data_IF_154704157937
#
_entry.id   IF_154704157937
#
_cell.length_a   1.000
_cell.length_b   1.000
_cell.length_c   1.000
_cell.angle_alpha   90.00
_cell.angle_beta   90.00
_cell.angle_gamma   90.00
#
_symmetry.space_group_name_H-M   'P 1'
#
loop_
_entity.id
_entity.type
_entity.pdbx_description
1 polymer ?
#
# COMPACT_ATOMS: atom_id res chain seq x y z
N UNK A 1 61.15 -41.66 13.23
CA UNK A 1 59.96 -41.58 12.38
C UNK A 1 58.85 -41.60 13.17
N UNK A 2 58.61 -41.99 14.01
CA UNK A 2 57.41 -42.18 14.97
C UNK A 2 57.01 -40.57 15.69
N UNK A 3 58.67 -40.28 15.99
CA UNK A 3 58.10 -38.82 16.69
C UNK A 3 58.33 -37.62 15.94
N UNK A 4 57.88 -37.66 14.75
CA UNK A 4 58.08 -36.62 13.17
C UNK A 4 56.52 -36.60 13.03
N UNK A 5 55.90 -37.88 12.99
CA UNK A 5 54.55 -38.07 12.96
C UNK A 5 53.70 -37.48 13.82
N UNK A 6 53.87 -37.63 15.27
CA UNK A 6 53.58 -37.10 16.80
C UNK A 6 53.34 -35.61 16.46
N UNK A 7 54.62 -35.27 15.93
CA UNK A 7 54.85 -33.03 16.14
C UNK A 7 54.25 -32.93 14.87
N UNK A 8 53.89 -33.77 13.78
CA UNK A 8 53.09 -33.43 12.81
C UNK A 8 51.98 -33.14 12.72
N UNK A 9 51.46 -34.15 13.66
CA UNK A 9 49.61 -34.02 13.84
C UNK A 9 49.72 -33.26 15.29
N UNK A 10 49.65 -33.29 15.89
CA UNK A 10 50.42 -31.90 17.08
C UNK A 10 49.86 -30.51 16.81
N UNK A 11 50.94 -30.52 15.38
CA UNK A 11 51.22 -29.15 15.08
C UNK A 11 49.80 -28.59 13.99
N UNK A 12 49.40 -29.46 13.44
CA UNK A 12 48.38 -29.55 12.23
C UNK A 12 46.56 -28.92 12.89
N UNK A 13 47.11 -30.06 14.32
CA UNK A 13 45.58 -29.93 15.33
C UNK A 13 45.40 -28.43 16.15
N UNK A 14 47.08 -27.83 16.44
CA UNK A 14 46.67 -26.59 16.48
C UNK A 14 46.53 -25.30 15.34
N UNK A 15 46.85 -25.52 14.38
CA UNK A 15 46.45 -25.38 13.08
C UNK A 15 45.45 -25.10 13.17
N UNK A 16 44.62 -25.99 12.99
CA UNK A 16 43.03 -26.60 13.18
C UNK A 16 42.29 -25.54 13.94
N UNK A 17 42.65 -25.65 15.19
CA UNK A 17 42.43 -24.78 16.61
C UNK A 17 42.34 -23.30 16.25
N UNK A 18 43.48 -22.80 15.63
CA UNK A 18 43.53 -21.35 15.21
C UNK A 18 42.72 -20.80 14.23
N UNK A 19 42.20 -21.73 12.86
CA UNK A 19 40.93 -21.43 12.15
C UNK A 19 39.92 -21.84 12.39
N UNK A 20 39.72 -22.08 13.74
CA UNK A 20 38.15 -22.12 14.36
C UNK A 20 37.85 -20.94 15.09
N UNK A 21 38.99 -19.82 15.33
CA UNK A 21 38.20 -18.82 16.24
C UNK A 21 37.18 -17.87 15.03
N UNK A 22 36.42 -18.13 14.58
CA UNK A 22 35.25 -16.92 14.35
C UNK A 22 35.42 -15.97 14.58
N UNK A 23 35.82 -14.60 14.00
CA UNK A 23 35.73 -13.45 14.52
C UNK A 23 34.94 -13.39 15.17
N UNK A 24 34.33 -13.12 16.07
CA UNK A 24 33.29 -12.08 16.65
C UNK A 24 33.00 -10.80 16.04
N UNK A 25 32.15 -11.19 14.92
CA UNK A 25 31.64 -9.66 14.00
C UNK A 25 30.97 -8.84 15.53
N UNK A 26 31.35 -8.48 16.54
CA UNK A 26 30.54 -7.15 17.10
C UNK A 26 29.22 -6.70 16.69
N UNK A 27 28.20 -7.25 16.50
CA UNK A 27 27.35 -6.08 15.71
C UNK A 27 27.44 -4.91 17.12
N UNK A 28 27.86 -3.25 16.16
CA UNK A 28 28.16 -2.14 16.77
C UNK A 28 26.10 -1.60 16.82
N UNK A 29 26.58 -0.46 17.57
CA UNK A 29 24.94 0.10 16.80
C UNK A 29 25.03 0.83 15.69
N UNK A 30 26.05 1.31 15.13
CA UNK A 30 26.12 2.30 14.56
C UNK A 30 26.12 1.69 13.32
N UNK A 31 26.65 0.19 12.87
CA UNK A 31 25.99 -0.63 11.90
C UNK A 31 24.71 -1.02 11.39
N UNK A 32 23.62 -0.89 13.03
CA UNK A 32 22.68 -1.11 12.80
C UNK A 32 22.23 0.24 11.82
N UNK A 33 22.30 1.31 12.69
CA UNK A 33 21.93 2.64 12.01
C UNK A 33 21.97 3.12 10.77
N UNK A 34 23.79 2.95 10.25
CA UNK A 34 23.92 3.43 9.03
C UNK A 34 23.58 2.22 7.93
N UNK A 35 22.61 1.31 8.01
CA UNK A 35 22.13 0.17 7.11
C UNK A 35 23.26 -0.85 6.65
N UNK A 36 24.45 -0.42 6.68
CA UNK A 36 25.29 -1.85 7.05
C UNK A 36 24.59 -3.72 6.98
N UNK A 37 23.73 -3.61 7.73
CA UNK A 37 22.89 -4.97 7.53
C UNK A 37 21.55 -4.81 6.52
N UNK A 38 21.40 -3.61 5.47
CA UNK A 38 20.58 -3.85 4.90
C UNK A 38 20.41 -4.65 3.50
N UNK A 39 19.54 -5.52 3.74
CA UNK A 39 19.42 -6.46 2.64
C UNK A 39 18.96 -5.55 1.13
N UNK A 40 19.38 -5.78 0.21
CA UNK A 40 19.09 -5.24 -1.02
C UNK A 40 18.03 -6.11 -1.43
N UNK A 41 16.86 -5.39 -1.53
CA UNK A 41 15.52 -6.01 -1.70
C UNK A 41 15.17 -5.69 -3.29
N UNK A 42 14.39 -7.21 -3.53
CA UNK A 42 13.73 -7.20 -4.57
C UNK A 42 12.65 -6.11 -5.15
N UNK A 43 13.13 -5.39 -5.99
CA UNK A 43 12.03 -4.37 -6.12
C UNK A 43 10.55 -4.87 -6.34
N UNK A 44 10.17 -3.79 -6.53
CA UNK A 44 8.85 -3.85 -6.88
C UNK A 44 8.58 -4.61 -8.45
N UNK A 45 7.74 -5.78 -9.02
CA UNK A 45 7.45 -6.33 -10.33
C UNK A 45 6.00 -6.46 -10.78
N UNK A 46 5.25 -5.91 -11.67
CA UNK A 46 3.92 -6.67 -12.19
C UNK A 46 3.96 -7.62 -13.38
N UNK A 47 3.42 -8.64 -13.27
CA UNK A 47 3.26 -9.28 -14.62
C UNK A 47 2.34 -8.75 -15.62
N UNK A 48 3.47 -9.04 -16.86
CA UNK A 48 2.56 -8.30 -18.21
C UNK A 48 1.22 -9.51 -18.34
N UNK A 49 0.43 -8.70 -18.54
CA UNK A 49 -1.08 -9.52 -19.08
C UNK A 49 -0.67 -10.29 -20.07
N UNK A 50 -0.92 -11.31 -20.24
CA UNK A 50 -0.46 -12.29 -21.43
C UNK A 50 0.53 -12.69 -22.42
N UNK A 51 2.01 -12.42 -21.22
CA UNK A 51 2.85 -12.47 -21.74
C UNK A 51 3.61 -13.02 -20.74
N UNK A 52 4.85 -13.67 -20.78
CA UNK A 52 5.68 -14.45 -19.80
C UNK A 52 7.01 -13.13 -19.49
N UNK A 53 6.39 -11.97 -18.42
CA UNK A 53 7.75 -11.04 -18.90
C UNK A 53 6.68 -9.87 -17.51
N UNK A 54 7.45 -9.69 -16.63
CA UNK A 54 7.59 -8.16 -15.89
C UNK A 54 7.39 -7.19 -16.05
N UNK A 55 7.42 -6.21 -15.58
CA UNK A 55 7.57 -4.83 -15.39
C UNK A 55 8.04 -4.11 -13.98
N UNK A 56 9.21 -3.75 -14.19
CA UNK A 56 9.92 -3.39 -13.10
C UNK A 56 10.24 -1.46 -13.29
N UNK A 57 10.81 -0.99 -12.14
CA UNK A 57 10.92 0.27 -12.21
C UNK A 57 12.40 0.60 -11.25
N UNK A 58 13.24 1.37 -12.34
CA UNK A 58 14.37 1.98 -11.43
C UNK A 58 14.14 3.44 -11.08
N UNK A 59 14.99 3.96 -10.28
CA UNK A 59 14.86 5.60 -10.17
C UNK A 59 16.27 5.94 -10.67
N UNK A 60 16.51 6.88 -10.89
CA UNK A 60 17.73 7.89 -11.65
C UNK A 60 17.46 9.47 -11.19
N UNK A 61 18.83 9.83 -12.17
CA UNK A 61 18.69 11.83 -11.66
C UNK A 61 17.41 12.28 -12.36
N UNK A 62 16.91 11.59 -13.43
CA UNK A 62 15.87 12.26 -14.40
C UNK A 62 14.56 11.82 -13.78
N UNK A 63 14.25 10.79 -13.05
CA UNK A 63 12.78 10.32 -12.56
C UNK A 63 12.93 8.75 -12.23
N UNK A 64 11.79 8.48 -12.59
CA UNK A 64 11.28 7.01 -12.58
C UNK A 64 10.99 6.19 -14.27
N UNK A 65 11.88 5.22 -13.96
CA UNK A 65 12.14 4.29 -15.60
C UNK A 65 11.46 3.17 -15.53
N UNK A 66 10.41 2.79 -16.15
CA UNK A 66 9.87 1.43 -15.99
C UNK A 66 10.51 0.53 -17.45
N UNK A 67 10.98 -0.54 -17.08
CA UNK A 67 11.37 -1.87 -17.71
C UNK A 67 10.18 -2.92 -17.83
N UNK A 68 10.54 -3.87 -19.23
CA UNK A 68 9.63 -4.75 -19.23
C UNK A 68 11.02 -5.94 -18.96
N UNK A 69 10.89 -6.60 -18.59
CA UNK A 69 11.47 -8.21 -18.80
C UNK A 69 10.85 -9.55 -18.86
N UNK A 70 11.20 -9.73 -20.38
CA UNK A 70 10.57 -11.40 -20.93
C UNK A 70 11.33 -12.31 -20.49
N UNK A 71 10.90 -12.79 -19.69
CA UNK A 71 11.59 -14.41 -19.44
C UNK A 71 11.89 -15.27 -20.87
N UNK A 72 11.24 -15.64 -21.42
CA UNK A 72 12.03 -16.13 -22.49
C UNK A 72 13.12 -16.35 -23.17
N UNK A 73 13.23 -14.61 -23.56
CA UNK A 73 14.31 -14.02 -24.37
C UNK A 73 15.43 -13.26 -23.72
N UNK A 74 15.46 -13.68 -22.14
CA UNK A 74 16.15 -13.10 -21.13
C UNK A 74 16.27 -11.78 -21.43
N UNK A 75 15.55 -11.09 -21.87
CA UNK A 75 15.85 -9.43 -22.45
C UNK A 75 15.29 -8.38 -21.29
N UNK A 76 15.84 -7.17 -21.75
CA UNK A 76 15.12 -6.49 -20.76
C UNK A 76 15.07 -4.76 -22.05
N UNK A 77 13.75 -4.33 -21.74
CA UNK A 77 13.51 -3.70 -22.69
C UNK A 77 13.09 -2.29 -22.17
N UNK A 78 13.91 -0.84 -21.95
CA UNK A 78 13.53 0.36 -21.15
C UNK A 78 11.79 0.32 -22.12
N UNK A 79 10.65 0.71 -21.35
CA UNK A 79 9.38 0.51 -21.54
C UNK A 79 8.57 2.53 -21.88
N UNK A 80 8.31 2.92 -20.66
CA UNK A 80 8.35 4.56 -20.59
C UNK A 80 9.24 5.32 -19.44
N UNK A 81 9.10 6.55 -19.24
CA UNK A 81 9.67 7.13 -17.73
C UNK A 81 8.52 8.26 -17.60
N UNK A 82 8.58 8.30 -15.98
CA UNK A 82 7.87 9.58 -15.57
C UNK A 82 8.83 10.60 -15.19
N UNK A 83 9.32 11.48 -15.38
CA UNK A 83 9.83 12.52 -15.06
C UNK A 83 9.88 13.30 -13.84
N UNK A 84 10.59 13.60 -12.80
CA UNK A 84 10.75 14.19 -11.87
C UNK A 84 9.83 15.05 -11.43
N UNK A 85 10.22 16.37 -12.80
CA UNK A 85 9.67 17.35 -12.73
C UNK A 85 8.01 17.35 -13.33
N UNK A 86 7.32 15.99 -12.99
CA UNK A 86 5.99 15.64 -13.48
C UNK A 86 5.99 15.28 -12.08
N UNK A 87 5.97 14.46 -11.24
CA UNK A 87 5.99 13.45 -10.43
C UNK A 87 7.54 13.06 -9.66
N UNK A 88 7.76 13.47 -8.12
CA UNK A 88 9.33 13.34 -7.73
C UNK A 88 9.16 12.23 -6.87
N UNK A 89 7.95 11.52 -6.15
CA UNK A 89 7.90 10.81 -5.31
C UNK A 89 6.26 10.08 -5.36
N UNK A 90 6.32 9.12 -5.67
CA UNK A 90 5.04 7.96 -5.55
C UNK A 90 5.57 6.73 -5.24
N UNK A 91 4.44 6.02 -4.68
CA UNK A 91 3.89 4.59 -5.59
C UNK A 91 3.08 4.80 -6.18
N UNK A 92 3.00 2.99 -7.14
CA UNK A 92 1.94 3.20 -7.99
C UNK A 92 1.25 1.67 -8.30
N UNK A 93 0.44 1.85 -8.87
CA UNK A 93 -0.27 0.54 -9.26
C UNK A 93 -0.69 0.73 -10.94
N UNK A 94 -0.51 -0.60 -11.69
CA UNK A 94 -1.17 -0.56 -13.17
C UNK A 94 -2.86 -0.57 -13.07
N UNK A 95 -3.55 0.03 -13.77
CA UNK A 95 -4.53 -0.57 -14.47
C UNK A 95 -4.98 -1.79 -14.89
N UNK A 96 -6.14 -2.52 -14.66
CA UNK A 96 -5.55 -4.15 -14.80
C UNK A 96 -5.16 -4.03 -16.80
N UNK A 97 -5.92 -3.22 -17.82
CA UNK A 97 -5.37 -3.20 -18.94
C UNK A 97 -3.93 -2.77 -19.31
N UNK A 98 -3.45 -2.24 -18.19
CA UNK A 98 -2.12 -1.96 -18.07
C UNK A 98 -1.41 -0.70 -19.04
N UNK A 99 -2.73 0.46 -19.44
CA UNK A 99 -2.74 1.55 -19.90
C UNK A 99 -2.28 2.43 -19.22
N UNK A 100 -2.58 2.91 -17.96
CA UNK A 100 -2.80 3.50 -16.64
C UNK A 100 -1.40 3.07 -15.56
N UNK A 101 -1.33 4.02 -14.65
CA UNK A 101 -0.46 3.97 -13.80
C UNK A 101 -1.89 5.21 -12.71
N UNK A 102 -1.90 4.35 -11.35
CA UNK A 102 -2.29 5.20 -10.26
C UNK A 102 -0.91 5.30 -9.58
N UNK A 103 -0.80 6.84 -8.98
CA UNK A 103 -0.06 7.33 -8.60
C UNK A 103 -0.41 7.98 -7.23
N UNK A 104 0.06 7.00 -6.43
CA UNK A 104 -0.27 7.96 -4.57
C UNK A 104 1.05 8.40 -4.35
N UNK A 105 1.18 9.96 -4.05
CA UNK A 105 1.62 10.78 -3.42
C UNK A 105 1.23 11.61 -2.29
N UNK A 106 2.27 12.25 -1.23
CA UNK A 106 1.38 12.93 0.02
C UNK A 106 0.99 12.06 1.11
N UNK A 107 1.38 10.65 1.04
CA UNK A 107 0.95 9.79 1.87
C UNK A 107 1.22 10.47 3.36
N UNK A 108 -0.06 10.84 4.05
CA UNK A 108 -0.03 10.81 5.57
C UNK A 108 -0.58 9.63 6.23
N UNK A 109 0.08 8.72 6.98
CA UNK A 109 -0.56 7.69 7.82
C UNK A 109 -0.90 8.18 8.78
N UNK A 110 -2.61 7.30 8.92
CA UNK A 110 -3.54 7.54 10.06
C UNK A 110 -3.01 6.69 11.07
N UNK A 111 -3.25 5.24 10.22
CA UNK A 111 -3.34 3.95 11.78
C UNK A 111 -1.45 3.20 10.87
N UNK A 112 -2.02 1.36 11.19
CA UNK A 112 -0.80 0.84 10.96
C UNK A 112 -0.60 0.76 9.54
N UNK A 113 -1.77 0.45 8.74
CA UNK A 113 -1.98 0.14 7.56
C UNK A 113 -2.74 0.96 6.46
N UNK A 114 -3.41 1.89 7.18
CA UNK A 114 -4.23 3.20 6.28
C UNK A 114 -3.47 4.35 6.20
N UNK A 115 -3.60 5.15 5.65
CA UNK A 115 -3.06 6.39 4.99
C UNK A 115 -4.43 7.02 4.41
N UNK A 116 -4.23 8.34 4.44
CA UNK A 116 -4.60 9.25 2.96
C UNK A 116 -3.37 9.68 2.22
N UNK A 117 -3.56 10.07 1.17
CA UNK A 117 -2.79 10.50 0.43
C UNK A 117 -3.34 11.42 -0.75
N UNK A 118 -2.35 11.72 -1.94
CA UNK A 118 -3.04 12.71 -3.12
C UNK A 118 -2.60 11.55 -4.24
N UNK A 119 -3.81 11.13 -5.12
CA UNK A 119 -3.73 10.11 -6.26
C UNK A 119 -3.88 11.04 -7.63
N UNK A 120 -3.04 10.84 -8.19
CA UNK A 120 -2.72 11.10 -9.99
C UNK A 120 -3.13 10.16 -10.57
N UNK A 121 -3.51 10.10 -12.00
CA UNK A 121 -3.44 8.79 -12.91
C UNK A 121 -2.91 9.24 -14.38
N UNK A 122 -1.62 8.46 -14.44
CA UNK A 122 -0.49 8.68 -15.15
C UNK A 122 -1.16 7.43 -16.46
N UNK A 123 -1.24 8.16 -18.02
CA UNK A 123 -1.52 7.65 -19.29
C UNK A 123 -0.49 7.41 -19.18
N UNK A 124 -0.09 5.97 -19.80
CA UNK A 124 1.52 5.36 -20.43
C UNK A 124 1.92 6.08 -21.74
N UNK A 125 0.42 5.87 -22.85
CA UNK A 125 0.53 6.25 -23.96
C UNK A 125 0.49 7.72 -24.10
N UNK A 126 -0.08 8.57 -23.92
CA UNK A 126 -0.39 9.79 -23.79
C UNK A 126 0.98 10.66 -23.07
N UNK A 127 1.02 10.39 -22.05
CA UNK A 127 2.10 10.67 -21.05
C UNK A 127 1.19 11.57 -20.30
N UNK A 128 0.16 12.11 -20.20
CA UNK A 128 -0.26 12.78 -19.60
C UNK A 128 -0.58 12.49 -17.89
N UNK A 129 -0.80 13.18 -16.96
CA UNK A 129 -1.09 13.27 -15.77
C UNK A 129 -1.88 13.89 -15.04
N UNK A 130 -3.19 13.36 -15.09
CA UNK A 130 -4.31 13.62 -14.64
C UNK A 130 -4.87 13.44 -12.98
N UNK A 131 -5.44 14.59 -12.22
CA UNK A 131 -5.94 13.83 -10.99
C UNK A 131 -7.14 12.97 -11.42
N UNK A 132 -7.20 12.23 -9.94
CA UNK A 132 -8.28 10.89 -9.63
C UNK A 132 -10.03 11.59 -9.52
N UNK A 133 -9.70 13.11 -9.03
CA UNK A 133 -10.79 13.54 -8.65
C UNK A 133 -10.83 15.19 -8.60
N UNK A 134 -11.86 15.95 -9.21
CA UNK A 134 -11.72 17.96 -8.79
C UNK A 134 -10.99 17.82 -7.28
N UNK A 135 -10.84 16.91 -6.27
CA UNK A 135 -10.35 17.19 -4.77
C UNK A 135 -9.53 16.15 -4.93
N UNK A 136 -8.26 15.49 -5.04
CA UNK A 136 -7.51 14.33 -5.08
C UNK A 136 -7.06 14.19 -4.03
N UNK A 137 -6.69 15.05 -2.70
CA UNK A 137 -6.01 15.24 -1.77
C UNK A 137 -6.92 14.09 -0.72
N UNK A 138 -6.01 13.61 0.16
CA UNK A 138 -6.58 13.19 1.29
C UNK A 138 -7.93 12.04 0.87
N UNK A 139 -7.32 11.27 0.15
CA UNK A 139 -8.54 10.07 -0.49
C UNK A 139 -7.54 8.60 0.17
N UNK A 140 -8.31 7.70 0.51
CA UNK A 140 -7.76 6.34 0.96
C UNK A 140 -8.66 5.60 0.07
N UNK A 141 -7.77 4.20 -0.17
CA UNK A 141 -8.12 2.96 -0.48
C UNK A 141 -8.68 3.12 -2.32
N UNK A 142 -8.42 3.79 -2.79
CA UNK A 142 -8.13 4.52 -3.91
C UNK A 142 -7.68 3.21 -5.05
N UNK A 143 -8.40 2.37 -6.17
CA UNK A 143 -8.74 1.44 -6.73
C UNK A 143 -9.15 1.79 -8.32
N UNK A 144 -8.34 1.13 -9.48
CA UNK A 144 -9.14 1.19 -10.74
C UNK A 144 -10.71 0.43 -10.79
N UNK A 145 -11.21 0.16 -11.82
CA UNK A 145 -12.18 -1.08 -12.09
C UNK A 145 -12.03 -1.91 -13.11
N UNK A 146 -12.40 -2.96 -12.78
CA UNK A 146 -11.43 -4.30 -13.80
C UNK A 146 -11.21 -3.53 -15.29
N UNK A 147 -12.54 -3.01 -15.99
CA UNK A 147 -12.26 -2.10 -17.25
C UNK A 147 -11.80 -1.11 -17.41
N UNK A 148 -10.72 -0.55 -16.46
CA UNK A 148 -9.45 0.46 -16.33
C UNK A 148 -10.50 1.95 -17.01
N UNK A 149 -11.97 2.18 -16.63
CA UNK A 149 -12.58 3.27 -17.19
C UNK A 149 -13.34 4.25 -15.99
N UNK A 150 -13.29 3.52 -14.83
CA UNK A 150 -13.26 4.04 -13.21
C UNK A 150 -12.35 3.87 -12.58
N UNK A 151 -12.38 4.81 -11.15
CA UNK A 151 -11.91 4.78 -10.20
C UNK A 151 -12.56 4.80 -8.97
N UNK A 152 -12.59 3.86 -8.22
CA UNK A 152 -13.53 4.72 -6.90
C UNK A 152 -12.28 4.60 -5.42
N UNK A 153 -12.97 4.89 -4.84
CA UNK A 153 -12.32 5.73 -3.03
C UNK A 153 -12.96 6.44 -2.04
N UNK A 154 -12.55 6.30 -1.15
CA UNK A 154 -12.84 6.98 0.15
C UNK A 154 -12.86 8.27 0.75
N UNK A 155 -13.28 9.24 0.55
CA UNK A 155 -13.26 10.55 1.36
C UNK A 155 -13.03 10.58 2.88
N UNK A 156 -12.92 11.96 3.45
CA UNK A 156 -12.43 12.12 4.77
C UNK A 156 -13.79 12.16 5.66
N UNK A 157 -15.11 12.19 4.43
CA UNK A 157 -16.40 12.22 4.91
C UNK A 157 -17.00 10.87 5.01
N UNK A 158 -16.15 9.66 5.24
CA UNK A 158 -16.36 8.44 5.09
C UNK A 158 -17.11 7.88 4.31
N UNK A 159 -17.17 8.42 3.33
CA UNK A 159 -18.28 8.39 2.04
C UNK A 159 -17.14 7.16 0.36
N UNK A 160 -17.89 6.54 -0.04
CA UNK A 160 -17.34 5.71 -1.13
C UNK A 160 -17.94 6.84 -2.38
N UNK A 161 -17.28 7.69 -3.26
CA UNK A 161 -17.14 7.63 -5.01
C UNK A 161 -16.64 6.87 -5.60
N UNK A 162 -16.92 7.57 -6.57
CA UNK A 162 -16.30 6.80 -7.61
C UNK A 162 -16.33 8.18 -8.99
N UNK A 163 -15.07 7.94 -10.00
CA UNK A 163 -14.47 8.76 -10.93
C UNK A 163 -14.71 7.96 -12.60
N UNK A 164 -15.62 8.66 -13.34
CA UNK A 164 -15.59 8.37 -14.45
C UNK A 164 -13.94 8.93 -15.22
N UNK A 165 -13.10 8.26 -15.85
CA UNK A 165 -12.20 8.46 -16.46
C UNK A 165 -12.31 9.10 -17.67
N UNK A 166 -13.43 8.96 -18.74
CA UNK A 166 -13.69 9.25 -20.14
C UNK A 166 -14.58 10.22 -19.62
N UNK A 167 -15.82 10.71 -19.18
CA UNK A 167 -16.39 11.83 -18.85
C UNK A 167 -15.92 12.54 -17.88
N UNK A 168 -14.87 12.33 -17.30
CA UNK A 168 -14.34 13.11 -15.91
C UNK A 168 -15.04 13.70 -14.97
N UNK A 169 -16.24 12.99 -14.37
CA UNK A 169 -17.57 12.94 -13.88
C UNK A 169 -16.85 11.91 -12.21
N UNK A 170 -17.02 12.89 -11.54
CA UNK A 170 -17.22 12.30 -10.08
C UNK A 170 -18.89 12.40 -9.72
N UNK A 171 -18.74 11.14 -9.20
CA UNK A 171 -20.42 10.85 -8.29
C UNK A 171 -20.16 10.14 -7.11
N UNK A 172 -20.91 10.35 -5.84
CA UNK A 172 -21.03 9.92 -4.29
C UNK A 172 -21.84 8.68 -4.45
N UNK A 173 -21.58 7.61 -3.77
CA UNK A 173 -21.97 6.58 -4.14
C UNK A 173 -22.88 6.44 -2.26
N UNK A 174 -22.29 6.87 -1.34
CA UNK A 174 -22.65 6.61 0.03
C UNK A 174 -22.98 7.89 0.14
N UNK A 175 -24.30 7.81 1.53
CA UNK A 175 -24.37 9.15 1.71
C UNK A 175 -24.55 9.36 3.24
N UNK A 176 -24.19 8.80 4.23
CA UNK A 176 -24.16 8.61 5.56
C UNK A 176 -23.14 8.41 6.18
N UNK A 177 -22.30 8.56 5.51
CA UNK A 177 -20.68 8.47 6.63
C UNK A 177 -20.43 9.59 7.00
N UNK A 178 -19.76 9.48 8.30
CA UNK A 178 -19.80 10.34 9.79
C UNK A 178 -18.98 9.93 10.36
N UNK A 179 -18.88 10.65 11.62
CA UNK A 179 -17.83 10.32 12.71
C UNK A 179 -17.58 8.82 13.18
N UNK A 180 -18.93 8.39 13.26
CA UNK A 180 -19.46 6.93 13.26
C UNK A 180 -19.67 6.28 12.14
N UNK A 181 -20.11 6.82 10.92
CA UNK A 181 -20.18 5.29 9.96
C UNK A 181 -19.31 5.66 9.10
N UNK A 182 -18.74 4.36 8.93
CA UNK A 182 -17.58 4.30 8.05
C UNK A 182 -17.80 3.23 6.78
N UNK A 183 -18.14 3.56 5.36
CA UNK A 183 -18.05 3.37 4.14
C UNK A 183 -17.20 2.71 3.79
N UNK A 184 -16.62 1.32 2.74
CA UNK A 184 -15.51 0.89 2.50
C UNK A 184 -14.07 1.10 3.06
N UNK A 185 -14.18 1.64 3.95
CA UNK A 185 -13.11 1.36 4.63
C UNK A 185 -13.46 1.25 6.90
N UNK A 186 -12.49 0.59 7.27
CA UNK A 186 -12.82 -0.12 8.96
C UNK A 186 -12.13 1.02 9.78
N UNK A 187 -12.83 1.15 10.76
CA UNK A 187 -12.23 1.81 12.16
C UNK A 187 -11.06 0.89 12.67
N UNK A 188 -10.34 1.34 13.79
CA UNK A 188 -9.33 1.56 14.27
C UNK A 188 -9.23 -0.27 14.59
N UNK A 189 -10.69 -0.80 15.23
CA UNK A 189 -10.42 -2.20 15.32
C UNK A 189 -9.91 -3.54 14.32
N UNK A 190 -11.00 -3.21 13.53
CA UNK A 190 -10.72 -4.07 12.45
C UNK A 190 -9.36 -3.65 11.88
N UNK A 191 -8.95 -2.93 11.58
CA UNK A 191 -7.43 -2.51 11.26
C UNK A 191 -6.48 -3.16 12.05
N UNK A 192 -6.57 -3.16 13.25
CA UNK A 192 -5.22 -3.48 14.11
C UNK A 192 -5.48 -4.88 14.35
N UNK A 193 -6.75 -5.78 14.63
CA UNK A 193 -7.26 -7.21 15.07
C UNK A 193 -6.79 -7.82 13.84
N UNK A 194 -7.37 -7.11 12.99
CA UNK A 194 -7.82 -7.83 11.67
C UNK A 194 -6.88 -7.76 10.29
N UNK A 195 -6.19 -6.82 10.63
CA UNK A 195 -5.30 -6.25 9.71
C UNK A 195 -6.45 -5.83 7.94
N UNK A 196 -7.65 -5.53 8.65
CA UNK A 196 -8.66 -5.06 7.33
C UNK A 196 -8.87 -3.78 7.54
N UNK A 197 -8.50 -2.65 6.56
CA UNK A 197 -8.57 -1.35 6.35
C UNK A 197 -9.28 -1.31 5.24
N UNK A 198 -9.28 -1.92 4.17
CA UNK A 198 -9.77 -1.79 2.57
C UNK A 198 -10.89 -2.86 2.52
N UNK A 199 -12.13 -1.82 2.93
CA UNK A 199 -13.25 -3.00 2.98
C UNK A 199 -14.48 -2.16 1.54
N UNK A 200 -14.01 -2.54 0.41
CA UNK A 200 -14.51 -2.45 -0.93
C UNK A 200 -14.06 -3.02 -2.03
N UNK A 201 -14.62 -3.67 -2.79
CA UNK A 201 -14.37 -4.45 -3.75
C UNK A 201 -14.63 -4.16 -5.05
N UNK A 202 -14.39 -3.84 -6.48
CA UNK A 202 -15.09 -4.07 -7.20
C UNK A 202 -15.85 -5.31 -7.78
N UNK A 203 -16.61 -5.70 -8.55
CA UNK A 203 -17.04 -6.76 -9.30
C UNK A 203 -16.37 -7.05 -10.57
N UNK A 204 -15.99 -8.31 -10.96
CA UNK A 204 -15.22 -8.64 -12.19
C UNK A 204 -16.14 -7.68 -13.39
N UNK A 205 -16.90 -7.74 -13.73
CA UNK A 205 -17.76 -6.87 -14.77
C UNK A 205 -17.47 -5.19 -14.85
N UNK A 206 -17.16 -4.67 -13.14
CA UNK A 206 -17.10 -3.36 -13.39
C UNK A 206 -18.43 -2.93 -12.89
N UNK A 207 -19.18 -3.62 -13.17
CA UNK A 207 -20.42 -2.60 -12.35
C UNK A 207 -21.07 -2.47 -11.32
N UNK A 208 -20.46 -3.30 -10.69
CA UNK A 208 -21.04 -3.46 -8.91
C UNK A 208 -19.62 -2.99 -8.10
N UNK A 209 -19.72 -2.36 -7.37
CA UNK A 209 -18.97 -2.36 -6.07
C UNK A 209 -19.72 -2.87 -4.71
N UNK A 210 -19.05 -3.98 -4.24
CA UNK A 210 -19.59 -4.53 -2.79
C UNK A 210 -18.52 -3.71 -1.50
N UNK A 211 -18.95 -3.41 -0.57
CA UNK A 211 -18.55 -2.62 0.29
C UNK A 211 -19.12 -3.16 2.11
N UNK A 212 -18.10 -3.11 3.14
CA UNK A 212 -18.50 -3.02 4.35
C UNK A 212 -18.86 -1.66 5.05
N UNK A 213 -19.93 -1.77 5.58
CA UNK A 213 -19.99 -0.55 6.15
C UNK A 213 -20.15 -0.63 8.29
N UNK A 214 -19.15 -0.39 8.18
CA UNK A 214 -18.80 0.11 10.01
C UNK A 214 -19.92 0.93 10.59
N UNK A 215 -20.79 0.49 11.68
CA UNK A 215 -21.13 1.69 12.66
C UNK A 215 -20.80 1.25 13.74
N UNK A 216 -20.02 2.59 14.08
CA UNK A 216 -19.58 2.41 15.84
C UNK A 216 -19.81 3.49 16.19
N UNK A 217 -21.35 3.65 16.19
CA UNK A 217 -22.02 4.70 17.40
C UNK A 217 -22.32 4.51 18.46
N UNK A 218 -21.96 3.20 18.38
CA UNK A 218 -22.36 2.40 20.38
C UNK A 218 -21.10 2.30 20.85
N UNK A 219 -19.76 2.47 20.07
CA UNK A 219 -18.89 2.50 20.96
C UNK A 219 -18.08 3.45 21.43
N UNK A 220 -17.44 3.30 22.64
CA UNK A 220 -16.94 4.23 23.24
C UNK A 220 -15.73 5.08 23.00
N UNK A 221 -15.60 6.22 23.31
CA UNK A 221 -13.95 6.60 22.67
C UNK A 221 -13.09 6.93 23.83
N UNK A 222 -12.25 5.91 23.25
CA UNK A 222 -10.62 5.84 24.22
C UNK A 222 -9.74 7.29 24.29
N UNK A 223 -9.41 7.90 25.26
CA UNK A 223 -8.81 9.00 25.10
C UNK A 223 -7.10 8.28 24.76
N UNK A 224 -6.36 8.34 24.03
CA UNK A 224 -5.06 8.34 23.84
C UNK A 224 -4.29 9.91 23.96
N UNK A 225 -3.01 9.87 24.66
CA UNK A 225 -2.48 10.51 25.61
C UNK A 225 -1.18 11.20 24.32
N UNK A 226 -0.69 12.04 23.95
CA UNK A 226 -0.03 12.31 22.82
C UNK A 226 1.27 13.60 24.10
N UNK A 227 2.33 13.01 24.39
CA UNK A 227 3.22 13.49 24.56
C UNK A 227 4.34 13.90 23.99
N UNK A 228 4.58 14.16 22.54
CA UNK A 228 5.56 14.62 21.40
C UNK A 228 5.80 16.38 22.10
N UNK A 229 4.55 16.67 22.39
CA UNK A 229 4.37 18.58 22.93
C UNK A 229 4.56 18.54 24.12
N UNK A 230 5.18 20.21 24.27
CA UNK A 230 5.34 21.04 25.30
C UNK A 230 4.09 20.63 26.30
N UNK A 231 2.62 20.59 26.29
CA UNK A 231 1.78 19.97 26.88
C UNK A 231 1.08 18.98 25.87
N UNK A 232 0.57 18.33 26.89
CA UNK A 232 -0.09 16.85 26.40
C UNK A 232 -1.41 17.16 25.31
N UNK A 233 -1.69 16.78 24.24
CA UNK A 233 -2.81 17.10 23.72
C UNK A 233 -3.07 15.62 23.79
N UNK A 234 -5.06 15.27 23.71
CA UNK A 234 -5.72 14.52 23.45
C UNK A 234 -5.73 13.64 22.03
N UNK A 235 -5.87 12.31 21.96
CA UNK A 235 -6.71 12.39 20.78
C UNK A 235 -7.92 11.13 21.36
N UNK A 236 -8.74 11.32 20.61
CA UNK A 236 -10.07 10.20 20.97
C UNK A 236 -10.34 9.06 19.80
N UNK A 237 -10.57 7.99 20.02
CA UNK A 237 -10.63 6.69 19.45
C UNK A 237 -11.58 5.63 19.94
N UNK A 238 -12.76 5.31 18.84
CA UNK A 238 -13.08 4.34 19.33
C UNK A 238 -12.74 3.16 19.26
N UNK A 239 -13.25 2.57 20.76
CA UNK A 239 -12.19 1.43 20.87
C UNK A 239 -12.96 0.37 22.04
N UNK A 240 -13.58 -0.64 21.45
CA UNK A 240 -14.15 -1.34 22.49
C UNK A 240 -13.29 -1.84 23.83
N UNK A 241 -13.25 -1.76 25.08
CA UNK A 241 -12.98 -2.49 25.65
C UNK A 241 -13.66 -4.17 25.88
N UNK A 242 -12.70 -4.90 26.47
CA UNK A 242 -13.59 -6.18 26.81
C UNK A 242 -14.84 -6.18 27.76
N UNK A 243 -15.91 -6.55 27.01
CA UNK A 243 -17.22 -6.63 27.59
C UNK A 243 -18.01 -5.33 27.18
N UNK A 244 -17.32 -4.67 26.69
CA UNK A 244 -18.29 -3.14 25.46
C UNK A 244 -18.87 -3.62 24.33
N UNK A 245 -19.53 -2.96 23.77
CA UNK A 245 -20.68 -3.31 22.68
C UNK A 245 -19.25 -2.77 21.52
N UNK A 246 -18.90 -3.89 20.81
CA UNK A 246 -18.29 -3.82 19.33
C UNK A 246 -19.35 -3.26 18.17
N UNK A 247 -18.66 -2.51 16.90
CA UNK A 247 -19.12 -2.04 15.83
C UNK A 247 -19.93 -2.98 15.11
N UNK A 248 -21.13 -2.30 14.76
CA UNK A 248 -21.96 -3.50 13.78
C UNK A 248 -21.38 -3.14 12.10
N UNK A 249 -21.42 -4.56 11.54
CA UNK A 249 -20.94 -4.51 10.17
C UNK A 249 -22.09 -5.10 9.36
N UNK A 250 -22.15 -4.00 8.28
CA UNK A 250 -23.43 -4.08 7.49
C UNK A 250 -22.68 -4.40 6.04
N UNK A 251 -23.04 -5.51 5.19
CA UNK A 251 -22.85 -5.38 3.39
C UNK A 251 -23.55 -4.41 2.75
N UNK A 252 -23.13 -3.78 2.34
CA UNK A 252 -23.49 -2.82 1.20
C UNK A 252 -22.80 -3.52 -0.35
N UNK A 253 -23.98 -3.50 -1.69
CA UNK A 253 -24.00 -3.79 -2.86
C UNK A 253 -24.46 -2.46 -3.69
N UNK A 254 -23.06 -1.32 -4.19
CA UNK A 254 -23.71 -0.39 -4.96
C UNK A 254 -23.67 -0.70 -6.46
N UNK A 255 -24.75 -0.46 -7.31
CA UNK A 255 -24.87 -0.37 -8.89
C UNK A 255 -23.99 0.81 -9.55
N UNK A 256 -22.85 0.50 -10.21
CA UNK A 256 -22.35 2.32 -10.45
C UNK A 256 -23.53 2.53 -12.08
N UNK A 257 -23.99 1.66 -12.49
CA UNK A 257 -24.42 1.82 -13.73
C UNK A 257 -25.82 2.57 -13.48
N UNK A 258 -26.61 1.88 -12.60
CA UNK A 258 -27.98 2.87 -12.08
C UNK A 258 -28.29 3.32 -11.21
N UNK A 259 -26.81 3.70 -10.30
CA UNK A 259 -26.94 4.69 -9.03
C UNK A 259 -27.75 4.04 -8.38
N UNK A 260 -27.89 2.93 -7.85
CA UNK A 260 -28.60 2.27 -7.12
C UNK A 260 -27.76 1.61 -5.59
N UNK A 261 -28.52 1.52 -4.45
CA UNK A 261 -27.61 0.67 -3.51
C UNK A 261 -28.44 -0.21 -2.84
N UNK A 262 -28.21 -1.25 -2.12
CA UNK A 262 -28.74 -2.34 -1.57
C UNK A 262 -27.55 -2.53 -0.28
N UNK A 263 -28.39 -2.42 1.33
CA UNK A 263 -27.39 -2.73 2.19
C UNK A 263 -28.34 -3.72 2.83
N UNK A 264 -27.33 -4.48 3.56
CA UNK A 264 -27.47 -5.58 4.00
C UNK A 264 -26.99 -5.89 5.46
N UNK A 265 -27.86 -5.98 6.79
CA UNK A 265 -27.47 -6.78 7.98
C UNK A 265 -26.97 -7.81 8.25
#
# INVERSE_FOLDING_TARGET
FLLYYSLMRFLLTILLLTLGFSQDKTIELSNVLDGTFRTSGIGRYNWVNGEDAYYFSKKDSSGINFFKYNIASDDTTKTFSIDKEKINQFSYSFSEDQTKLLLKTNSIKQWRHSSYATYHIYDIQTKNLDSVSSDPDRLRNVKFSPNSKYVAYVREDNNLYFYNLETREESQLTFDGSDTILNGHFGWVYEEEFGSYDAYRWSPNSQYISFFREDQSMVKKYPLVDYETKYPTIKYIYYPKSGEDNPEVSIGLLDIINQTSDIRT
#
